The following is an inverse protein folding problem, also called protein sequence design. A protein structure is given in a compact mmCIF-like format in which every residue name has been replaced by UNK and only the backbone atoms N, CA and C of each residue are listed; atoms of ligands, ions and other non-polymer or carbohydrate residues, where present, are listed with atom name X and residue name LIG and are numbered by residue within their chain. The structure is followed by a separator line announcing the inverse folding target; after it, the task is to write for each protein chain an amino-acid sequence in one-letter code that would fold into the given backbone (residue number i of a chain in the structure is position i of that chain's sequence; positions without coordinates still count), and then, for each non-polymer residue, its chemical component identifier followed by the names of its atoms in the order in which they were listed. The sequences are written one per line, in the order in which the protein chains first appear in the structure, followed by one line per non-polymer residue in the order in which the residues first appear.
data_IF_519180462073
#
_entry.id   IF_519180462073
#
_cell.length_a   1.000
_cell.length_b   1.000
_cell.length_c   1.000
_cell.angle_alpha   90.00
_cell.angle_beta   90.00
_cell.angle_gamma   90.00
#
_symmetry.space_group_name_H-M   'P 1'
#
loop_
_entity.id
_entity.type
_entity.pdbx_description
1 polymer ?
#
# COMPACT_ATOMS: atom_id res chain seq x y z
N UNK A 1 -18.80 -6.29 21.38
CA UNK A 1 -17.57 -6.91 20.81
C UNK A 1 -18.92 -6.96 19.12
N UNK A 2 -18.65 -5.80 18.29
CA UNK A 2 -18.99 -6.13 17.41
C UNK A 2 -17.75 -5.14 16.40
N UNK A 3 -16.60 -5.35 15.57
CA UNK A 3 -16.71 -5.62 13.97
C UNK A 3 -16.90 -4.37 13.17
N UNK A 4 -16.06 -3.87 13.09
CA UNK A 4 -15.22 -4.78 11.76
C UNK A 4 -15.67 -3.50 10.56
N UNK A 5 -15.41 -2.72 10.07
CA UNK A 5 -16.08 -1.93 8.74
C UNK A 5 -15.02 -0.61 8.33
N UNK A 6 -13.62 -1.03 8.16
CA UNK A 6 -13.25 0.26 7.51
C UNK A 6 -12.82 0.07 6.00
N UNK A 7 -14.27 0.19 5.62
CA UNK A 7 -14.37 0.32 4.32
C UNK A 7 -13.87 1.85 3.48
N UNK A 8 -12.87 1.43 3.09
CA UNK A 8 -11.89 2.52 2.09
C UNK A 8 -12.37 1.89 0.72
N UNK A 9 -13.59 2.78 0.71
CA UNK A 9 -13.94 2.32 -0.88
C UNK A 9 -12.85 3.67 -1.59
N UNK A 10 -11.50 3.02 -2.06
CA UNK A 10 -10.91 3.80 -2.99
C UNK A 10 -11.03 3.16 -4.45
N UNK A 11 -11.84 4.08 -4.80
CA UNK A 11 -12.31 4.14 -5.84
C UNK A 11 -11.29 4.37 -6.84
N UNK A 12 -11.52 3.21 -8.39
CA UNK A 12 -9.93 3.23 -8.99
C UNK A 12 -10.68 4.53 -9.87
N UNK A 13 -9.82 5.36 -9.68
CA UNK A 13 -9.79 6.62 -10.22
C UNK A 13 -9.08 6.63 -11.95
N UNK A 14 -10.15 7.20 -12.27
CA UNK A 14 -10.73 7.17 -13.67
C UNK A 14 -9.38 7.59 -14.40
N UNK A 15 -8.42 7.49 -15.21
CA UNK A 15 -7.26 7.76 -16.07
C UNK A 15 -7.73 8.84 -17.09
N UNK A 16 -8.22 9.96 -16.52
CA UNK A 16 -8.34 10.72 -17.49
C UNK A 16 -7.74 11.59 -18.52
N UNK A 17 -6.74 11.01 -19.58
CA UNK A 17 -6.06 11.52 -20.27
C UNK A 17 -6.23 12.18 -21.50
N UNK A 18 -6.50 13.14 -21.56
CA UNK A 18 -6.82 14.21 -22.61
C UNK A 18 -5.47 14.30 -23.61
N UNK A 19 -5.04 14.09 -24.99
CA UNK A 19 -3.98 14.60 -25.48
C UNK A 19 -3.17 15.54 -25.51
N UNK A 20 -2.38 16.03 -24.62
CA UNK A 20 -1.54 16.65 -24.25
C UNK A 20 -1.41 17.33 -22.68
N UNK A 21 -2.76 16.36 -22.21
CA UNK A 21 -2.39 16.73 -20.85
C UNK A 21 -1.72 15.90 -19.67
N UNK A 22 -1.13 16.07 -18.57
CA UNK A 22 -0.36 14.83 -18.10
C UNK A 22 -0.91 13.94 -17.60
N UNK A 23 -0.56 13.03 -17.43
CA UNK A 23 -1.88 11.66 -16.88
C UNK A 23 -1.64 12.03 -15.26
N UNK A 24 -3.04 11.51 -15.12
CA UNK A 24 -3.05 12.12 -13.69
C UNK A 24 -4.43 10.74 -12.72
N UNK A 25 -3.76 10.17 -12.59
CA UNK A 25 -2.27 9.65 -11.74
C UNK A 25 -1.10 9.24 -12.80
N UNK A 26 -0.06 9.71 -12.32
CA UNK A 26 1.16 9.48 -13.65
C UNK A 26 1.83 8.19 -13.16
N UNK A 27 2.77 7.64 -14.40
CA UNK A 27 2.61 6.36 -14.32
C UNK A 27 3.56 5.83 -12.67
N UNK A 28 4.03 6.45 -12.27
CA UNK A 28 4.79 6.44 -11.07
C UNK A 28 4.13 6.39 -9.71
N UNK A 29 3.04 7.62 -9.90
CA UNK A 29 1.62 7.57 -8.86
C UNK A 29 1.11 5.88 -8.86
N UNK A 30 0.79 5.38 -9.78
CA UNK A 30 -0.17 3.93 -10.54
C UNK A 30 1.31 2.85 -9.98
N UNK A 31 2.45 2.94 -10.08
CA UNK A 31 3.57 2.47 -9.73
C UNK A 31 3.28 1.88 -8.64
N UNK A 32 3.59 3.29 -7.47
CA UNK A 32 3.58 2.98 -6.20
C UNK A 32 2.25 2.61 -5.37
N UNK A 33 1.20 2.78 -5.64
CA UNK A 33 -0.04 2.46 -5.81
C UNK A 33 -0.51 0.62 -5.65
N UNK A 34 -0.16 0.45 -6.63
CA UNK A 34 0.37 -0.96 -6.64
C UNK A 34 1.13 -1.79 -5.87
N UNK A 35 2.12 -1.50 -5.39
CA UNK A 35 3.03 -1.76 -4.62
C UNK A 35 2.43 -1.91 -3.39
N UNK A 36 2.16 -0.43 -3.12
CA UNK A 36 1.29 -0.74 -1.53
C UNK A 36 -0.28 -1.36 -1.09
N UNK A 37 -0.69 -1.75 -2.49
CA UNK A 37 -1.55 -2.73 -2.43
C UNK A 37 -1.53 -3.97 -1.99
N UNK A 38 -0.15 -4.20 -3.18
CA UNK A 38 0.74 -6.03 -2.99
C UNK A 38 0.77 -6.17 -1.39
N UNK A 39 1.63 -4.86 -0.95
CA UNK A 39 2.02 -5.12 0.58
C UNK A 39 0.70 -4.92 1.29
N UNK A 40 -0.36 -4.37 1.47
CA UNK A 40 -1.32 -4.22 2.39
C UNK A 40 -2.27 -5.71 2.55
N UNK A 41 -2.10 -6.33 0.83
CA UNK A 41 -2.71 -7.81 0.91
C UNK A 41 -1.57 -8.89 1.51
N UNK A 42 -0.39 -8.70 1.31
CA UNK A 42 0.75 -9.80 2.28
C UNK A 42 0.20 -9.61 3.57
N UNK A 43 0.27 -8.34 4.14
CA UNK A 43 -0.09 -8.00 5.79
C UNK A 43 -1.19 -8.39 6.61
N UNK A 44 -1.81 -8.56 5.33
CA UNK A 44 -3.33 -9.09 5.94
C UNK A 44 -3.18 -11.01 5.91
N UNK A 45 -2.69 -11.35 4.57
CA UNK A 45 -2.20 -13.04 4.95
C UNK A 45 -1.55 -13.38 6.17
N UNK A 46 -0.55 -12.57 6.47
CA UNK A 46 0.63 -12.39 7.40
C UNK A 46 -0.26 -13.11 9.02
N UNK A 47 -1.06 -11.79 8.82
CA UNK A 47 -2.27 -11.39 9.96
C UNK A 47 -2.91 -12.61 10.31
N UNK A 48 -3.66 -12.42 9.21
CA UNK A 48 -4.51 -13.95 9.42
C UNK A 48 -3.55 -15.16 10.32
N UNK A 49 -2.64 -15.49 9.26
CA UNK A 49 -1.91 -16.63 9.20
C UNK A 49 -0.92 -16.56 10.77
N UNK A 50 -1.18 -15.57 11.42
CA UNK A 50 -0.72 -15.11 12.62
C UNK A 50 -2.16 -15.74 13.81
N UNK A 51 -2.55 -15.30 13.68
CA UNK A 51 -4.01 -15.23 14.39
C UNK A 51 -4.44 -16.98 14.57
N UNK A 52 -3.65 -17.99 13.17
CA UNK A 52 -3.92 -19.08 13.61
C UNK A 52 -3.61 -19.74 14.37
N UNK A 53 -1.63 -19.13 14.26
CA UNK A 53 -0.25 -19.68 14.99
C UNK A 53 -0.67 -20.06 16.33
N UNK A 54 -1.13 -18.79 17.05
CA UNK A 54 -1.23 -17.93 18.47
C UNK A 54 -1.85 -18.98 19.75
N UNK A 55 -2.92 -19.87 18.55
CA UNK A 55 -3.39 -21.26 18.74
C UNK A 55 -2.60 -22.65 18.88
N UNK A 56 -1.58 -22.51 18.17
CA UNK A 56 -0.45 -23.82 18.26
C UNK A 56 0.47 -23.47 19.14
N UNK A 57 1.22 -22.80 19.56
CA UNK A 57 2.30 -22.92 20.46
C UNK A 57 3.32 -22.45 19.80
N UNK A 58 3.46 -22.48 18.45
CA UNK A 58 5.02 -22.43 17.10
C UNK A 58 5.55 -21.21 17.44
N UNK A 59 6.23 -20.97 18.49
CA UNK A 59 6.90 -19.82 18.85
C UNK A 59 8.33 -19.26 17.57
N UNK A 60 8.50 -20.35 16.94
CA UNK A 60 9.86 -20.14 15.57
C UNK A 60 8.59 -19.63 14.54
N UNK A 61 7.44 -19.94 13.91
CA UNK A 61 7.41 -19.15 12.86
C UNK A 61 6.65 -18.40 13.18
N UNK A 62 6.15 -17.89 14.89
CA UNK A 62 5.65 -16.31 15.28
C UNK A 62 6.75 -15.46 14.77
N UNK A 63 7.86 -15.88 15.53
CA UNK A 63 8.64 -14.72 14.93
C UNK A 63 9.14 -14.56 13.98
N UNK A 64 9.38 -15.86 13.33
CA UNK A 64 8.94 -15.66 11.07
C UNK A 64 8.38 -14.66 10.48
N UNK A 65 7.01 -14.55 10.77
CA UNK A 65 5.88 -14.05 10.12
C UNK A 65 6.02 -12.58 11.07
N UNK A 66 6.33 -12.50 12.58
CA UNK A 66 6.66 -11.06 12.82
C UNK A 66 7.90 -10.02 11.76
N UNK A 67 9.07 -10.66 11.65
CA UNK A 67 10.20 -10.16 10.82
C UNK A 67 9.64 -9.92 9.71
N UNK A 68 8.75 -10.67 8.81
CA UNK A 68 8.47 -10.09 7.73
C UNK A 68 6.88 -8.99 7.77
N UNK A 69 6.92 -9.15 8.70
CA UNK A 69 5.66 -7.64 8.93
C UNK A 69 6.12 -6.55 9.24
N UNK A 70 7.47 -6.41 10.32
CA UNK A 70 8.16 -5.79 10.06
C UNK A 70 9.10 -4.95 8.75
N UNK A 71 9.34 -5.97 8.19
CA UNK A 71 10.05 -5.58 6.42
C UNK A 71 8.98 -5.26 5.74
N UNK A 72 7.82 -5.72 5.70
CA UNK A 72 6.67 -5.26 4.82
C UNK A 72 6.27 -3.98 5.25
N UNK A 73 6.52 -3.65 6.51
CA UNK A 73 6.21 -2.04 7.09
C UNK A 73 7.30 -1.13 6.65
N UNK A 74 8.55 -1.52 6.85
CA UNK A 74 9.92 -0.49 6.02
C UNK A 74 9.71 -0.08 4.23
N UNK A 75 9.10 -1.53 3.81
CA UNK A 75 8.62 -1.35 2.29
C UNK A 75 7.79 -0.39 2.09
N UNK A 76 6.79 -0.42 3.14
CA UNK A 76 5.27 0.46 3.11
C UNK A 76 5.67 1.75 3.52
N UNK A 77 6.40 2.40 4.34
CA UNK A 77 7.13 3.38 4.73
C UNK A 77 7.86 4.12 2.97
N UNK A 78 8.44 3.42 2.49
CA UNK A 78 9.62 3.63 1.13
C UNK A 78 8.50 4.00 0.33
N UNK A 79 7.62 3.03 0.04
CA UNK A 79 6.58 3.45 -1.45
C UNK A 79 5.35 4.29 -0.89
N UNK A 80 5.75 4.76 0.26
CA UNK A 80 4.30 6.21 0.84
C UNK A 80 5.36 7.37 0.22
N UNK A 81 6.26 7.13 0.61
CA UNK A 81 7.51 8.45 0.39
C UNK A 81 7.40 8.17 -1.18
N UNK A 82 7.67 7.04 -1.61
CA UNK A 82 7.48 7.63 -3.71
C UNK A 82 5.99 7.92 -4.23
N UNK A 83 5.14 7.81 -3.98
CA UNK A 83 3.42 8.28 -3.79
C UNK A 83 3.57 9.93 -4.05
N UNK A 84 4.20 10.16 -2.81
CA UNK A 84 3.91 11.44 -2.28
C UNK A 84 5.18 12.54 -3.68
N UNK A 85 6.22 11.84 -3.50
CA UNK A 85 7.19 12.58 -4.59
C UNK A 85 6.74 12.52 -5.63
N UNK A 86 6.03 11.59 -5.98
CA UNK A 86 5.51 11.35 -7.58
C UNK A 86 3.81 12.17 -7.76
N UNK A 87 3.57 12.50 -6.63
CA UNK A 87 2.11 13.42 -6.75
C UNK A 87 3.05 14.99 -6.42
N UNK A 88 3.62 15.12 -5.95
CA UNK A 88 4.41 16.51 -6.22
C UNK A 88 5.13 16.78 -7.52
N UNK A 89 5.73 15.87 -8.42
CA UNK A 89 6.21 16.00 -9.23
C UNK A 89 5.31 16.43 -10.20
N UNK A 90 3.96 15.62 -10.02
CA UNK A 90 2.69 15.96 -11.17
C UNK A 90 2.59 17.45 -10.78
N UNK A 91 2.79 17.93 -9.29
CA UNK A 91 1.38 19.33 -8.86
C UNK A 91 2.56 20.14 -9.87
N UNK A 92 3.49 20.02 -9.56
CA UNK A 92 4.98 21.30 -10.66
C UNK A 92 4.50 20.73 -12.00
N UNK A 93 4.24 19.62 -12.45
CA UNK A 93 4.17 19.76 -14.00
C UNK A 93 3.26 20.10 -14.32
N UNK A 94 2.15 20.49 -13.50
CA UNK A 94 0.37 21.03 -13.56
C UNK A 94 0.64 22.31 -13.27
N UNK A 95 1.68 23.18 -13.09
CA UNK A 95 2.09 24.16 -12.66
C UNK A 95 1.55 24.71 -11.21
N UNK A 96 1.52 23.80 -9.96
CA UNK A 96 1.16 24.14 -8.90
C UNK A 96 2.87 24.66 -8.02
N UNK A 97 3.43 24.96 -8.18
CA UNK A 97 3.97 25.77 -6.88
C UNK A 97 3.76 26.83 -6.04
#
# INVERSE_FOLDING_TARGET
MIGGGGGDVFQKLPVVGCPGAVKVPTDKEVEALNRLRAIKEKVRELKERLGLMEDAADGEEIKAVNALLEDLRRQWDIWQVKREEAARERMILLGHD
#
